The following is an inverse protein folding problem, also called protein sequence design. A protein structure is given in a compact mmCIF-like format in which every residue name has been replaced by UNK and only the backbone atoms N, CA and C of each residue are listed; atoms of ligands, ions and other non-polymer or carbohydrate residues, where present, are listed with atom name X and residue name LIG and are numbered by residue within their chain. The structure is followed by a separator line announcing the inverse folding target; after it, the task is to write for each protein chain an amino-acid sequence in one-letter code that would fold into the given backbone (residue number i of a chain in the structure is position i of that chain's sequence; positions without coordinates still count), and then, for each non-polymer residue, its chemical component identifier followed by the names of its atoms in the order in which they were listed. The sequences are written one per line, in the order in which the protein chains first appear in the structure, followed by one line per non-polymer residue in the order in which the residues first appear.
data_IF_740025119841
#
_entry.id   IF_740025119841
#
_cell.length_a   1.000
_cell.length_b   1.000
_cell.length_c   1.000
_cell.angle_alpha   90.00
_cell.angle_beta   90.00
_cell.angle_gamma   90.00
#
_symmetry.space_group_name_H-M   'P 1'
#
loop_
_entity.id
_entity.type
_entity.pdbx_description
1 polymer ?
#
# COMPACT_ATOMS: atom_id res chain seq x y z
N UNK A 1 7.61 13.23 5.62
CA UNK A 1 6.82 11.65 6.14
C UNK A 1 5.28 12.29 5.80
N UNK A 2 4.77 12.70 4.54
CA UNK A 2 3.66 12.77 4.44
C UNK A 2 2.67 11.75 4.09
N UNK A 3 1.34 11.58 4.41
CA UNK A 3 0.53 10.61 4.73
C UNK A 3 0.25 10.17 3.07
N UNK A 4 1.11 10.51 2.01
CA UNK A 4 0.98 9.94 1.27
C UNK A 4 2.25 8.57 0.78
N UNK A 5 2.94 8.91 1.55
CA UNK A 5 3.81 7.89 1.89
C UNK A 5 3.38 6.36 2.51
N UNK A 6 2.39 6.85 3.53
CA UNK A 6 1.61 5.36 4.14
C UNK A 6 0.07 4.65 2.84
N UNK A 7 0.06 5.75 1.93
CA UNK A 7 -0.98 5.56 0.98
C UNK A 7 -0.42 4.42 0.10
N UNK A 8 1.15 5.08 -0.52
CA UNK A 8 2.12 4.64 -1.23
C UNK A 8 2.01 3.13 -1.10
N UNK A 9 2.77 3.24 0.51
CA UNK A 9 3.13 1.71 0.91
C UNK A 9 1.79 0.54 0.74
N UNK A 10 0.25 1.25 1.06
CA UNK A 10 -1.09 0.19 0.93
C UNK A 10 -0.83 0.03 -0.15
N UNK A 11 -1.00 1.28 -1.60
CA UNK A 11 -1.60 0.87 -2.38
C UNK A 11 -0.38 -0.16 -3.06
N UNK A 12 1.15 -0.39 -2.76
CA UNK A 12 1.92 -1.31 -3.87
C UNK A 12 1.74 -2.77 -2.75
N UNK A 13 1.16 -2.82 -1.54
CA UNK A 13 1.23 -3.94 -1.21
C UNK A 13 -0.66 -4.81 -2.37
N UNK A 14 -1.75 -3.72 -2.10
CA UNK A 14 -2.80 -4.26 -2.84
C UNK A 14 -2.26 -4.70 -4.07
N UNK A 15 -1.38 -3.65 -4.93
CA UNK A 15 -1.03 -4.26 -6.25
C UNK A 15 -0.48 -5.24 -6.06
N UNK A 16 0.44 -5.97 -5.09
CA UNK A 16 1.40 -7.37 -5.09
C UNK A 16 0.53 -8.29 -4.51
N UNK A 17 -0.72 -8.07 -3.79
CA UNK A 17 -1.41 -9.57 -3.37
C UNK A 17 -3.01 -9.43 -4.15
N UNK A 18 -2.57 -8.66 -5.11
CA UNK A 18 -4.06 -8.54 -6.31
C UNK A 18 -2.92 -9.20 -7.50
N UNK A 19 -2.19 -9.84 -7.70
CA UNK A 19 -1.46 -10.65 -8.30
C UNK A 19 -2.34 -11.91 -8.64
N UNK A 20 -2.66 -12.46 -9.83
CA UNK A 20 -3.46 -14.10 -10.41
C UNK A 20 -2.72 -14.68 -9.91
N UNK A 21 -1.33 -14.87 -9.38
CA UNK A 21 -0.67 -16.07 -8.49
C UNK A 21 -0.67 -15.92 -7.06
N UNK A 22 -1.14 -14.85 -6.29
CA UNK A 22 -1.81 -14.82 -5.19
C UNK A 22 -2.72 -14.53 -4.87
N UNK A 23 -3.32 -13.51 -5.33
CA UNK A 23 -5.29 -13.57 -5.42
C UNK A 23 -5.85 -13.76 -3.86
N UNK A 24 -5.13 -12.87 -3.44
CA UNK A 24 -5.86 -12.53 -1.77
C UNK A 24 -6.52 -10.97 -1.45
N UNK A 25 -6.06 -10.43 -2.22
CA UNK A 25 -6.72 -9.29 -2.27
C UNK A 25 -7.16 -8.68 -3.54
N UNK A 26 -8.12 -8.29 -3.57
CA UNK A 26 -9.01 -7.49 -4.64
C UNK A 26 -9.64 -5.92 -4.44
N UNK A 27 -9.56 -5.16 -5.61
CA UNK A 27 -10.33 -3.76 -5.61
C UNK A 27 -11.37 -3.41 -5.75
N UNK A 28 -12.36 -2.40 -5.34
CA UNK A 28 -13.37 -2.45 -5.48
C UNK A 28 -13.84 -2.65 -6.59
N UNK A 29 -15.01 -3.17 -7.15
CA UNK A 29 -15.63 -3.16 -8.71
C UNK A 29 -16.22 -2.20 -8.98
N UNK A 30 -16.08 -1.42 -9.81
CA UNK A 30 -16.74 0.11 -10.76
C UNK A 30 -16.84 -0.98 -12.15
N UNK A 31 -17.58 -0.40 -13.21
CA UNK A 31 -17.89 -0.43 -13.76
C UNK A 31 -16.81 -0.13 -14.98
N UNK A 32 -16.63 -0.57 -15.87
CA UNK A 32 -15.35 -0.10 -16.70
C UNK A 32 -13.80 -0.28 -16.10
N UNK A 33 -13.85 -0.65 -14.67
CA UNK A 33 -12.75 -0.42 -14.33
C UNK A 33 -11.92 -1.76 -14.38
N UNK A 34 -10.72 -1.65 -14.62
CA UNK A 34 -9.79 -2.91 -14.46
C UNK A 34 -9.96 -3.79 -15.67
N UNK A 35 -10.91 -3.97 -16.41
CA UNK A 35 -11.31 -5.56 -16.58
C UNK A 35 -10.46 -5.28 -17.98
N UNK A 36 -9.65 -6.71 -18.41
CA UNK A 36 -9.00 -6.62 -19.34
C UNK A 36 -9.82 -7.17 -20.38
N UNK A 37 -9.71 -6.47 -21.76
CA UNK A 37 -10.78 -7.18 -23.26
C UNK A 37 -10.57 -8.32 -23.43
N UNK A 38 -9.09 -8.53 -23.19
CA UNK A 38 -8.84 -10.10 -23.36
C UNK A 38 -8.82 -11.04 -22.73
N UNK A 39 -9.24 -10.68 -21.10
CA UNK A 39 -9.17 -11.87 -20.44
C UNK A 39 -10.67 -11.12 -19.36
N UNK A 40 -11.74 -11.60 -19.90
CA UNK A 40 -13.00 -10.99 -18.87
C UNK A 40 -12.80 -11.39 -17.43
N UNK A 41 -12.20 -12.23 -16.75
CA UNK A 41 -11.62 -13.00 -15.57
C UNK A 41 -10.98 -11.58 -14.69
N UNK A 42 -9.68 -11.74 -15.96
CA UNK A 42 -8.36 -10.90 -15.39
C UNK A 42 -9.00 -9.40 -14.73
N UNK A 43 -8.49 -8.98 -13.55
CA UNK A 43 -8.71 -7.83 -13.28
C UNK A 43 -7.67 -6.94 -12.52
N UNK A 44 -7.53 -5.92 -12.78
CA UNK A 44 -6.62 -5.26 -12.90
C UNK A 44 -6.50 -3.87 -11.70
N UNK A 45 -5.70 -4.08 -10.75
CA UNK A 45 -5.61 -2.81 -9.52
C UNK A 45 -5.36 -1.86 -9.98
N UNK A 46 -6.17 -1.15 -10.51
CA UNK A 46 -5.74 0.36 -11.53
C UNK A 46 -6.06 1.38 -9.91
N UNK A 47 -6.62 1.42 -9.27
CA UNK A 47 -7.14 2.30 -8.45
C UNK A 47 -5.30 2.32 -7.79
N UNK A 48 -5.07 1.42 -7.35
CA UNK A 48 -3.46 1.33 -6.44
C UNK A 48 -2.63 1.53 -7.46
N UNK A 49 -2.40 0.95 -8.43
CA UNK A 49 -1.65 2.06 -9.68
C UNK A 49 -1.42 3.29 -9.67
N UNK A 50 -2.70 3.98 -9.51
CA UNK A 50 -2.93 5.08 -9.64
C UNK A 50 -2.47 6.06 -8.32
N UNK A 51 -3.09 5.40 -7.25
CA UNK A 51 -2.14 5.87 -5.90
C UNK A 51 -0.32 5.96 -5.61
N UNK A 52 -0.29 4.58 -5.97
CA UNK A 52 1.79 4.48 -6.34
C UNK A 52 2.09 5.29 -7.24
N UNK A 53 1.43 5.64 -8.32
CA UNK A 53 1.94 6.25 -9.14
C UNK A 53 2.15 8.20 -8.65
N UNK A 54 1.58 8.45 -7.79
CA UNK A 54 1.58 9.91 -7.31
C UNK A 54 2.56 9.88 -6.15
N UNK A 55 2.33 8.69 -5.38
CA UNK A 55 3.72 8.62 -4.60
C UNK A 55 4.99 8.90 -4.98
N UNK A 56 5.12 8.21 -5.94
CA UNK A 56 6.77 8.12 -6.80
C UNK A 56 6.55 10.13 -7.25
N UNK A 57 5.58 10.70 -7.81
CA UNK A 57 5.65 11.77 -8.01
C UNK A 57 6.22 12.95 -6.85
N UNK A 58 5.28 13.06 -5.82
CA UNK A 58 5.70 13.85 -4.74
C UNK A 58 7.36 13.01 -4.46
N UNK A 59 7.81 12.08 -4.07
CA UNK A 59 9.14 12.20 -4.00
C UNK A 59 10.14 12.12 -5.17
N UNK A 60 9.38 12.38 -6.31
CA UNK A 60 10.26 12.95 -7.64
C UNK A 60 9.96 14.27 -7.20
N UNK A 61 9.30 14.75 -6.65
CA UNK A 61 8.88 16.23 -6.63
C UNK A 61 10.05 16.62 -5.85
N UNK A 62 12.01 16.39 -5.59
CA UNK A 62 12.63 17.03 -5.39
C UNK A 62 12.78 18.35 -6.24
N UNK A 63 13.14 19.66 -5.37
CA UNK A 63 13.37 20.85 -5.86
C UNK A 63 13.22 21.00 -7.32
N UNK A 64 12.68 21.50 -8.43
CA UNK A 64 12.84 21.58 -9.50
C UNK A 64 14.15 22.92 -9.83
N UNK A 65 14.52 23.34 -9.27
CA UNK A 65 15.70 24.12 -9.11
C UNK A 65 16.68 23.04 -9.33
N UNK A 66 16.66 22.20 -8.78
CA UNK A 66 18.28 21.45 -8.68
C UNK A 66 17.99 20.55 -9.81
N UNK A 67 16.71 20.11 -10.69
CA UNK A 67 17.55 18.82 -11.50
C UNK A 67 17.50 20.17 -12.78
N UNK A 68 17.16 21.27 -12.32
CA UNK A 68 17.24 22.50 -13.79
C UNK A 68 18.95 23.06 -13.40
N UNK A 69 20.17 22.12 -13.37
CA UNK A 69 21.45 22.81 -13.67
C UNK A 69 21.82 24.01 -14.09
N UNK A 70 22.22 25.14 -14.06
CA UNK A 70 22.31 26.39 -14.30
C UNK A 70 21.35 27.36 -15.35
N UNK A 71 20.93 28.31 -14.91
CA UNK A 71 20.69 29.90 -15.84
C UNK A 71 19.96 31.04 -15.66
N UNK A 72 19.22 30.41 -14.07
CA UNK A 72 17.50 31.40 -14.43
C UNK A 72 17.79 31.83 -12.83
N UNK A 73 18.12 32.80 -12.96
CA UNK A 73 18.02 33.63 -11.55
C UNK A 73 16.79 34.31 -11.66
N UNK A 74 15.66 33.56 -11.36
CA UNK A 74 14.29 34.02 -10.87
C UNK A 74 14.16 35.29 -9.97
N UNK A 75 13.20 36.15 -10.49
CA UNK A 75 13.12 37.41 -9.72
C UNK A 75 12.29 36.85 -8.51
N UNK A 76 12.66 37.46 -7.26
CA UNK A 76 11.91 37.29 -6.19
C UNK A 76 10.12 36.97 -6.56
N UNK A 77 9.56 37.51 -7.10
CA UNK A 77 7.61 37.21 -7.46
C UNK A 77 8.10 35.75 -8.42
N UNK A 78 8.60 35.15 -9.16
CA UNK A 78 9.07 34.17 -9.76
C UNK A 78 9.24 32.77 -9.23
N UNK A 79 9.93 33.31 -8.16
CA UNK A 79 10.16 31.76 -7.11
C UNK A 79 9.57 32.24 -6.45
N UNK A 80 8.23 33.08 -5.72
CA UNK A 80 7.61 32.44 -5.05
C UNK A 80 6.12 31.99 -5.64
N UNK A 81 5.91 32.17 -7.38
CA UNK A 81 5.11 31.96 -7.95
C UNK A 81 4.76 30.47 -8.55
N UNK A 82 6.35 30.07 -8.37
CA UNK A 82 6.90 28.54 -8.60
C UNK A 82 6.89 27.97 -7.59
N UNK A 83 7.27 28.20 -6.46
CA UNK A 83 7.01 27.93 -4.91
C UNK A 83 5.37 27.82 -4.61
N UNK A 84 4.69 28.22 -4.93
CA UNK A 84 3.42 28.05 -4.67
C UNK A 84 2.16 26.90 -5.69
N UNK A 85 2.67 27.24 -6.60
CA UNK A 85 2.51 26.14 -7.94
C UNK A 85 2.82 25.05 -7.33
N UNK A 86 3.86 24.53 -7.15
CA UNK A 86 4.48 23.54 -6.96
C UNK A 86 3.34 23.26 -5.11
N UNK A 87 3.55 23.89 -4.74
CA UNK A 87 2.17 23.60 -2.79
C UNK A 87 1.15 23.24 -3.38
N UNK A 88 0.55 24.05 -4.64
CA UNK A 88 -0.91 23.68 -4.70
C UNK A 88 -0.53 22.29 -5.36
N UNK A 89 0.21 21.99 -6.59
CA UNK A 89 -0.06 20.44 -7.26
C UNK A 89 0.20 19.60 -6.07
N UNK A 90 0.91 19.62 -4.94
CA UNK A 90 1.33 18.58 -4.30
C UNK A 90 -0.13 18.43 -3.17
N UNK A 91 -0.63 19.50 -3.14
CA UNK A 91 -1.54 19.11 -1.94
C UNK A 91 -3.00 18.88 -2.79
N UNK A 92 -3.11 19.62 -4.00
CA UNK A 92 -4.58 18.42 -4.62
C UNK A 92 -3.67 16.83 -5.23
N UNK A 93 -2.43 16.80 -5.51
CA UNK A 93 -2.13 15.23 -5.56
C UNK A 93 -2.69 14.78 -3.79
N UNK A 94 -2.21 15.04 -2.87
CA UNK A 94 -2.17 14.38 -1.93
C UNK A 94 -3.98 14.70 -1.30
N UNK A 95 -4.64 15.39 -1.75
CA UNK A 95 -6.30 15.11 -1.38
C UNK A 95 -7.03 14.05 -1.92
N UNK A 96 -6.71 13.75 -3.59
CA UNK A 96 -6.57 12.93 -4.37
C UNK A 96 -6.35 11.32 -4.21
N UNK A 97 -5.41 11.67 -4.03
CA UNK A 97 -4.37 10.28 -2.97
C UNK A 97 -5.23 10.00 -2.14
N UNK A 98 -5.59 10.82 -1.15
CA UNK A 98 -6.38 10.15 0.14
C UNK A 98 -8.14 9.74 -0.11
N UNK A 99 -8.43 10.70 -1.21
CA UNK A 99 -9.41 10.40 -1.64
C UNK A 99 -9.86 8.65 -2.18
N UNK A 100 -8.72 8.72 -3.17
CA UNK A 100 -8.66 7.39 -4.13
C UNK A 100 -8.10 6.08 -2.83
N UNK A 101 -7.44 6.55 -1.77
CA UNK A 101 -7.25 5.30 -0.98
C UNK A 101 -8.29 4.96 0.02
N UNK A 102 -9.03 6.14 0.28
CA UNK A 102 -10.82 5.71 0.65
C UNK A 102 -11.24 5.19 0.30
N UNK A 103 -11.19 5.18 -1.23
CA UNK A 103 -12.39 4.45 -1.98
C UNK A 103 -11.95 3.19 -2.03
N UNK A 104 -10.46 2.80 -2.11
CA UNK A 104 -9.73 1.37 -2.26
C UNK A 104 -10.27 0.64 -0.55
N UNK A 105 -10.05 1.00 0.39
CA UNK A 105 -10.10 0.54 1.48
C UNK A 105 -11.49 0.51 1.51
N UNK A 106 -12.50 1.32 1.37
CA UNK A 106 -13.84 1.11 2.10
C UNK A 106 -14.45 0.02 0.86
N UNK A 107 -13.81 -0.35 -0.01
CA UNK A 107 -14.12 -1.55 -1.00
C UNK A 107 -12.92 -2.86 -1.32
N UNK A 108 -12.41 -2.39 -0.28
CA UNK A 108 -11.12 -3.81 -0.76
C UNK A 108 -11.82 -4.87 -0.49
N UNK A 109 -11.80 -5.99 -1.31
CA UNK A 109 -11.80 -7.32 -0.67
C UNK A 109 -10.62 -8.51 -0.19
N UNK A 110 -10.72 -8.92 0.95
CA UNK A 110 -10.12 -9.86 1.50
C UNK A 110 -10.68 -11.13 1.24
N UNK A 111 -9.91 -11.85 -0.02
CA UNK A 111 -10.27 -13.81 -0.35
C UNK A 111 -9.41 -14.34 1.00
N UNK A 112 -10.28 -14.55 2.25
CA UNK A 112 -9.70 -15.53 3.30
C UNK A 112 -9.06 -16.98 2.82
N UNK A 113 -9.85 -17.58 1.82
CA UNK A 113 -9.90 -18.58 1.84
C UNK A 113 -8.50 -18.72 0.32
N UNK A 114 -8.24 -18.10 -0.06
CA UNK A 114 -7.20 -18.14 -0.93
C UNK A 114 -6.08 -17.58 0.22
N UNK A 115 -6.16 -16.80 0.60
CA UNK A 115 -4.93 -16.76 1.97
C UNK A 115 -4.87 -18.36 2.68
N UNK A 116 -5.78 -18.62 3.18
CA UNK A 116 -5.54 -20.11 3.48
C UNK A 116 -4.80 -20.96 2.71
N UNK A 117 -5.38 -21.62 1.93
CA UNK A 117 -4.77 -22.23 0.46
C UNK A 117 -3.11 -21.87 0.43
N UNK A 118 -2.90 -20.09 0.00
CA UNK A 118 -1.35 -19.81 0.07
C UNK A 118 -0.58 -19.96 1.39
N UNK A 119 -0.66 -19.88 2.36
CA UNK A 119 0.01 -20.40 3.08
C UNK A 119 -0.31 -21.44 3.59
N UNK A 120 -1.31 -22.66 3.52
CA UNK A 120 -1.27 -24.02 3.44
C UNK A 120 -0.07 -24.80 2.55
N UNK A 121 0.28 -24.19 1.47
CA UNK A 121 1.35 -24.50 -0.04
C UNK A 121 2.24 -23.44 0.75
N UNK A 122 2.66 -22.93 1.62
CA UNK A 122 3.85 -22.44 2.02
C UNK A 122 4.40 -23.02 3.15
N UNK A 123 6.19 -23.48 3.69
CA UNK A 123 6.30 -23.98 4.58
C UNK A 123 6.67 -22.95 5.22
N UNK A 124 5.77 -22.11 6.07
CA UNK A 124 5.99 -21.10 6.93
C UNK A 124 6.49 -21.62 8.20
N UNK A 125 6.35 -22.74 8.99
CA UNK A 125 6.66 -23.59 10.20
C UNK A 125 7.97 -23.78 9.99
N UNK A 126 9.34 -23.56 9.13
CA UNK A 126 10.31 -23.92 8.98
C UNK A 126 11.15 -23.59 10.00
N UNK A 127 11.10 -21.97 10.73
CA UNK A 127 12.12 -21.72 11.59
C UNK A 127 11.61 -22.36 12.95
N UNK A 128 10.06 -22.49 13.15
CA UNK A 128 9.92 -23.03 14.67
C UNK A 128 10.16 -24.73 14.05
N UNK A 129 9.78 -25.67 13.15
CA UNK A 129 10.38 -26.38 13.21
C UNK A 129 12.28 -26.71 13.52
N UNK A 130 12.93 -26.05 13.18
CA UNK A 130 14.19 -25.97 13.17
C UNK A 130 14.83 -25.71 14.58
N UNK A 131 13.67 -25.14 15.66
CA UNK A 131 14.23 -24.39 16.83
C UNK A 131 13.95 -25.48 17.39
N UNK A 132 12.36 -26.62 17.41
CA UNK A 132 12.26 -27.47 17.97
C UNK A 132 13.28 -28.41 18.38
N UNK A 133 13.98 -28.52 16.93
CA UNK A 133 14.35 -29.58 16.91
C UNK A 133 16.00 -29.37 17.35
N UNK A 134 16.68 -28.29 17.52
CA UNK A 134 17.32 -27.35 18.13
C UNK A 134 17.07 -27.65 19.65
N UNK A 135 16.06 -27.61 20.41
CA UNK A 135 15.75 -27.73 21.70
C UNK A 135 15.57 -29.00 21.88
N UNK A 136 15.44 -30.01 21.11
CA UNK A 136 15.04 -31.28 21.99
C UNK A 136 13.84 -31.74 21.87
N UNK A 137 12.44 -31.05 21.74
CA UNK A 137 11.28 -30.49 22.18
C UNK A 137 10.45 -30.95 20.66
N UNK A 138 9.25 -31.33 21.33
CA UNK A 138 8.47 -31.60 19.77
C UNK A 138 7.57 -30.14 19.21
N UNK A 139 7.47 -29.78 18.07
CA UNK A 139 7.10 -28.46 17.18
C UNK A 139 5.44 -28.11 18.01
N UNK A 140 5.25 -27.17 18.91
CA UNK A 140 3.97 -26.93 19.46
C UNK A 140 2.95 -26.40 17.92
N UNK A 141 2.24 -27.15 17.96
CA UNK A 141 0.47 -26.99 16.87
C UNK A 141 0.18 -25.85 17.16
N UNK A 142 0.31 -24.93 17.68
CA UNK A 142 -0.25 -23.82 18.10
C UNK A 142 0.61 -22.34 18.59
N UNK A 143 1.95 -22.52 18.25
CA UNK A 143 2.87 -21.32 18.60
C UNK A 143 3.80 -20.91 17.41
N UNK A 144 2.87 -19.92 16.61
CA UNK A 144 3.18 -18.99 15.54
C UNK A 144 4.21 -17.80 15.85
N UNK A 145 4.68 -17.58 16.86
CA UNK A 145 5.38 -16.79 17.43
C UNK A 145 4.47 -15.76 17.89
N UNK A 146 5.13 -14.53 17.77
CA UNK A 146 4.51 -13.43 18.19
C UNK A 146 3.42 -12.88 17.19
N UNK A 147 2.64 -13.70 16.31
CA UNK A 147 1.79 -13.41 15.53
C UNK A 147 0.73 -12.75 15.85
N UNK A 148 -0.06 -13.83 16.80
CA UNK A 148 -1.03 -13.15 17.27
C UNK A 148 -1.30 -11.87 17.99
N UNK A 149 -0.05 -11.81 18.78
CA UNK A 149 -0.02 -10.77 19.55
C UNK A 149 0.09 -9.19 18.78
N UNK A 150 0.91 -9.64 18.05
CA UNK A 150 1.17 -8.47 16.89
C UNK A 150 -0.21 -7.67 16.26
N UNK A 151 -1.04 -8.54 15.76
CA UNK A 151 -2.37 -8.90 15.40
C UNK A 151 -3.15 -8.20 16.47
N UNK A 152 -3.41 -8.94 17.01
CA UNK A 152 -4.48 -8.40 18.61
C UNK A 152 -4.01 -6.48 18.78
N UNK A 153 -2.30 -6.48 19.04
CA UNK A 153 -1.98 -4.88 19.54
C UNK A 153 -2.40 -3.99 18.04
N UNK A 154 -2.15 -4.24 16.87
CA UNK A 154 -2.61 -3.50 15.73
C UNK A 154 -4.20 -3.36 15.67
N UNK A 155 -5.01 -4.20 15.75
CA UNK A 155 -6.62 -3.99 15.77
C UNK A 155 -6.87 -3.32 17.07
N UNK A 156 -6.29 -3.45 18.10
CA UNK A 156 -6.95 -2.66 19.27
C UNK A 156 -6.26 -1.12 19.26
N UNK A 157 -5.70 -0.97 18.84
CA UNK A 157 -4.93 0.21 17.81
C UNK A 157 -5.70 0.98 16.82
N UNK A 158 -6.31 0.13 16.21
CA UNK A 158 -6.71 0.38 14.69
C UNK A 158 -8.22 0.91 15.44
N UNK A 159 -8.56 0.58 16.29
CA UNK A 159 -10.28 0.53 17.05
C UNK A 159 -10.39 1.52 17.82
N UNK A 160 -8.78 2.09 18.67
CA UNK A 160 -9.09 3.31 19.35
C UNK A 160 -9.45 4.33 18.59
N UNK A 161 -8.40 4.22 17.59
CA UNK A 161 -8.26 5.49 16.50
C UNK A 161 -9.58 5.72 15.95
N UNK A 162 -10.32 4.83 15.89
CA UNK A 162 -11.80 5.01 15.12
C UNK A 162 -12.65 5.49 15.78
N UNK A 163 -12.57 5.22 17.43
CA UNK A 163 -13.26 5.42 18.68
C UNK A 163 -13.08 7.16 18.63
N UNK A 164 -11.86 7.35 18.80
CA UNK A 164 -11.60 8.77 18.93
C UNK A 164 -11.72 10.23 17.83
N UNK A 165 -12.55 9.81 16.87
CA UNK A 165 -12.40 10.30 15.52
C UNK A 165 -14.05 10.48 15.00
#
# INVERSE_FOLDING_TARGET
MGCTDGWGRIASDVVTLARPEIGELSEPAAAGRGASSSMPHKRNPVLSVLIRGRDGRAAAGGDPAHRRGAGQRRTPGRRLACRMGHGADTGQADAVAGSQCGELLAGLRVHADRMFENLSAANVLGEQHAIAELAGKPPSPTYLGPSDRLIDETVARAERLLDEG
#
